data_IF_727014287592
#
_entry.id   IF_727014287592
#
_cell.length_a   1.000
_cell.length_b   1.000
_cell.length_c   1.000
_cell.angle_alpha   90.00
_cell.angle_beta   90.00
_cell.angle_gamma   90.00
#
_symmetry.space_group_name_H-M   'P 1'
#
loop_
_entity.id
_entity.type
_entity.pdbx_description
1 polymer ?
#
# COMPACT_ATOMS: atom_id res chain seq x y z
N UNK A 1 8.57 -20.59 -27.80
CA UNK A 1 8.54 -19.56 -26.99
C UNK A 1 7.66 -18.74 -26.29
N UNK A 2 6.31 -18.86 -26.04
CA UNK A 2 5.20 -19.16 -26.40
C UNK A 2 4.64 -17.20 -24.96
N UNK A 3 5.39 -17.83 -24.08
CA UNK A 3 4.85 -17.59 -22.84
C UNK A 3 5.85 -17.14 -21.70
N UNK A 4 6.00 -16.02 -22.55
CA UNK A 4 6.82 -14.64 -21.52
C UNK A 4 6.03 -13.88 -20.85
N UNK A 5 5.57 -13.75 -19.54
CA UNK A 5 5.16 -12.69 -19.35
C UNK A 5 5.84 -11.95 -18.13
N UNK A 6 5.42 -10.69 -18.19
CA UNK A 6 6.74 -9.27 -16.95
C UNK A 6 6.28 -9.96 -15.84
N UNK A 7 6.95 -10.10 -15.00
CA UNK A 7 6.72 -10.31 -13.16
C UNK A 7 7.38 -8.74 -12.85
N UNK A 8 6.48 -8.47 -11.76
CA UNK A 8 6.82 -7.13 -11.04
C UNK A 8 6.83 -7.78 -9.44
N UNK A 9 7.53 -7.36 -8.65
CA UNK A 9 7.87 -7.77 -7.41
C UNK A 9 6.74 -6.01 -6.38
N UNK A 10 6.37 -6.62 -5.45
CA UNK A 10 5.35 -5.84 -4.65
C UNK A 10 6.17 -5.73 -3.12
N UNK A 11 6.90 -4.83 -3.21
CA UNK A 11 7.12 -4.38 -1.60
C UNK A 11 5.83 -4.19 -0.50
N UNK A 12 5.91 -3.98 0.36
CA UNK A 12 4.72 -3.43 1.26
C UNK A 12 4.71 -2.38 1.46
N UNK A 13 3.60 -1.99 1.17
CA UNK A 13 2.33 -0.73 0.85
C UNK A 13 1.28 -0.41 1.10
N UNK A 14 0.27 0.42 1.09
CA UNK A 14 -0.88 0.73 1.47
C UNK A 14 -1.35 1.29 0.62
N UNK A 15 -2.57 1.07 -0.08
CA UNK A 15 -4.02 2.05 -0.60
C UNK A 15 -4.98 2.37 0.51
N UNK A 16 -4.95 4.13 -0.04
CA UNK A 16 -5.68 4.53 1.15
C UNK A 16 -7.36 4.87 0.40
N UNK A 17 -8.31 5.23 1.52
CA UNK A 17 -9.46 5.27 1.18
C UNK A 17 -9.51 6.84 1.07
N UNK A 18 -10.45 7.79 0.69
CA UNK A 18 -10.59 9.33 0.59
C UNK A 18 -10.85 9.67 2.00
N UNK A 19 -11.90 9.01 2.87
CA UNK A 19 -11.62 9.54 4.19
C UNK A 19 -10.06 9.71 4.93
N UNK A 20 -9.58 8.59 4.71
CA UNK A 20 -8.45 8.36 5.50
C UNK A 20 -6.82 8.81 5.36
N UNK A 21 -7.23 8.68 3.94
CA UNK A 21 -6.39 10.15 3.21
C UNK A 21 -6.33 11.51 3.85
N UNK A 22 -7.88 11.74 3.75
CA UNK A 22 -8.15 13.84 4.64
C UNK A 22 -7.67 13.20 6.24
N UNK A 23 -8.02 12.32 6.89
CA UNK A 23 -7.25 11.97 8.06
C UNK A 23 -5.79 12.38 8.33
N UNK A 24 -4.99 11.52 7.60
CA UNK A 24 -3.53 11.31 7.48
C UNK A 24 -3.31 12.42 7.21
N UNK A 25 -3.59 13.33 6.38
CA UNK A 25 -2.60 14.11 5.57
C UNK A 25 -3.80 15.23 5.29
N UNK A 26 -4.59 15.84 5.64
CA UNK A 26 -5.20 16.94 5.31
C UNK A 26 -6.56 16.88 4.42
N UNK A 27 -7.63 17.75 5.15
CA UNK A 27 -8.63 17.29 4.14
C UNK A 27 -8.85 18.57 2.63
N UNK A 28 -8.50 17.93 1.70
CA UNK A 28 -8.76 17.72 0.03
C UNK A 28 -7.58 17.68 -0.61
N UNK A 29 -6.72 17.07 0.39
CA UNK A 29 -4.92 16.51 0.18
C UNK A 29 -5.21 15.91 -0.91
N UNK A 30 -4.56 15.87 -1.99
CA UNK A 30 -4.30 14.94 -3.03
C UNK A 30 -3.07 14.08 -3.50
N UNK A 31 -2.81 12.99 -3.58
CA UNK A 31 -1.75 12.28 -4.21
C UNK A 31 -1.06 12.71 -4.51
N UNK A 32 0.79 12.74 -4.42
CA UNK A 32 1.28 13.44 -5.51
C UNK A 32 2.22 12.11 -6.11
N UNK A 33 1.81 11.98 -7.60
CA UNK A 33 2.18 10.52 -8.40
C UNK A 33 3.74 11.11 -8.07
N UNK A 34 4.37 10.00 -7.63
CA UNK A 34 5.69 9.55 -7.77
C UNK A 34 6.98 8.80 -8.78
N UNK A 35 6.10 7.74 -9.39
CA UNK A 35 5.81 6.44 -10.35
C UNK A 35 5.02 5.62 -10.62
N UNK A 36 5.03 5.87 -11.99
CA UNK A 36 3.61 4.96 -12.44
C UNK A 36 4.32 3.63 -12.85
N UNK A 37 3.01 2.65 -12.11
CA UNK A 37 3.49 0.89 -12.17
C UNK A 37 2.94 0.50 -13.81
N UNK A 38 3.23 -1.03 -13.58
CA UNK A 38 3.43 -1.68 -15.06
C UNK A 38 1.87 -1.55 -14.92
N UNK A 39 1.21 -1.15 -14.10
CA UNK A 39 -0.57 -1.86 -14.09
C UNK A 39 -1.36 -0.39 -14.53
N UNK A 40 -1.89 0.17 -15.30
CA UNK A 40 -2.30 1.34 -16.20
C UNK A 40 -3.10 1.90 -14.82
N UNK A 41 -3.24 3.15 -15.01
CA UNK A 41 -3.61 3.78 -14.15
C UNK A 41 -2.94 3.98 -12.18
N UNK A 42 -2.27 2.94 -12.23
CA UNK A 42 -1.47 2.79 -11.19
C UNK A 42 -0.35 3.42 -10.26
N UNK A 43 0.01 3.80 -9.61
CA UNK A 43 1.27 4.88 -9.29
C UNK A 43 2.02 4.62 -8.08
N UNK A 44 2.87 4.20 -7.53
CA UNK A 44 3.91 4.72 -6.61
C UNK A 44 3.83 6.10 -6.29
N UNK A 45 3.28 6.98 -4.40
CA UNK A 45 3.04 8.10 -4.19
C UNK A 45 4.44 8.84 -3.61
N UNK A 46 4.22 10.29 -3.86
CA UNK A 46 5.40 10.45 -2.49
C UNK A 46 5.51 10.18 -1.72
N UNK A 47 4.00 10.17 -0.96
CA UNK A 47 3.82 10.35 0.42
C UNK A 47 3.82 8.87 1.08
N UNK A 48 4.26 8.47 2.31
CA UNK A 48 4.64 7.50 3.11
C UNK A 48 3.84 7.68 4.32
N UNK A 49 3.84 6.58 4.72
CA UNK A 49 2.97 6.03 6.56
C UNK A 49 3.52 5.08 7.03
N UNK A 50 3.74 5.43 8.49
CA UNK A 50 4.26 4.41 9.42
C UNK A 50 2.81 3.23 9.72
N UNK A 51 3.27 2.12 9.39
CA UNK A 51 2.27 0.94 10.28
C UNK A 51 2.79 0.56 11.57
N UNK A 52 1.91 0.79 12.67
CA UNK A 52 1.95 0.92 13.45
C UNK A 52 1.34 -0.40 14.58
N UNK A 53 2.03 -1.80 14.86
CA UNK A 53 1.20 -2.56 15.47
C UNK A 53 1.83 -2.83 16.46
N UNK A 54 0.41 -3.86 17.44
CA UNK A 54 1.31 -4.24 18.40
C UNK A 54 2.51 -4.26 18.94
N UNK A 55 3.37 -4.81 18.29
CA UNK A 55 4.67 -5.24 18.50
C UNK A 55 6.03 -3.99 18.19
N UNK A 56 5.33 -3.51 16.76
CA UNK A 56 6.94 -2.74 16.31
C UNK A 56 6.21 -1.68 15.19
N UNK A 57 6.62 -0.97 15.15
CA UNK A 57 6.35 0.13 13.66
C UNK A 57 6.84 -0.19 12.63
N UNK A 58 6.59 -0.70 11.48
CA UNK A 58 7.07 -0.53 9.96
C UNK A 58 6.93 1.06 9.50
N UNK A 59 8.01 1.69 9.59
CA UNK A 59 8.44 3.00 9.02
C UNK A 59 8.15 3.63 7.89
N UNK A 60 7.46 4.15 7.20
CA UNK A 60 8.02 4.40 5.87
C UNK A 60 7.31 4.12 4.96
N UNK A 61 5.98 3.01 4.57
CA UNK A 61 5.32 2.50 4.17
C UNK A 61 4.90 3.33 2.93
N UNK A 62 5.11 2.86 1.52
CA UNK A 62 4.66 3.43 0.71
C UNK A 62 2.99 3.34 -0.02
N UNK A 63 2.53 4.95 -0.35
CA UNK A 63 1.38 4.73 -0.16
C UNK A 63 1.43 4.10 -1.91
N UNK A 64 0.37 3.83 -2.51
CA UNK A 64 -0.10 3.11 -3.62
C UNK A 64 -1.43 3.89 -4.08
N UNK A 65 -1.39 4.89 -5.03
CA UNK A 65 -2.64 5.37 -5.70
C UNK A 65 -2.85 4.45 -7.20
N UNK A 66 -4.26 5.23 -7.40
CA UNK A 66 -5.29 6.32 -7.07
C UNK A 66 -5.95 5.69 -5.54
N UNK A 67 -6.71 6.60 -4.80
CA UNK A 67 -7.60 6.64 -3.82
C UNK A 67 -8.83 5.50 -4.11
N UNK A 68 -8.62 4.70 -3.28
CA UNK A 68 -9.57 3.54 -3.24
C UNK A 68 -10.73 3.78 -2.56
N UNK A 69 -11.82 2.92 -2.54
CA UNK A 69 -12.97 2.94 -1.31
C UNK A 69 -12.48 3.19 -0.51
N UNK A 70 -11.79 1.58 -0.44
CA UNK A 70 -11.65 1.41 0.76
C UNK A 70 -9.88 1.01 1.39
N UNK A 71 -9.39 1.43 2.54
CA UNK A 71 -7.68 1.47 2.97
C UNK A 71 -7.85 -0.22 2.80
N UNK A 72 -6.24 -0.24 2.26
CA UNK A 72 -5.85 -1.97 2.41
C UNK A 72 -4.32 -1.78 2.46
N UNK A 73 -3.45 -2.32 3.70
CA UNK A 73 -2.34 -2.92 4.13
C UNK A 73 -1.98 -3.63 3.32
N UNK A 74 -1.08 -4.04 2.49
CA UNK A 74 -0.20 -5.45 2.08
C UNK A 74 1.21 -5.42 2.95
N UNK A 75 1.03 -7.00 3.34
CA UNK A 75 2.61 -7.02 3.92
C UNK A 75 2.99 -8.16 3.49
N UNK A 76 3.79 -8.71 3.67
CA UNK A 76 4.77 -9.77 3.75
C UNK A 76 4.45 -10.71 5.10
N UNK A 77 4.34 -11.91 5.22
CA UNK A 77 4.06 -12.60 6.46
C UNK A 77 4.76 -12.08 7.61
N UNK A 78 6.27 -11.96 7.00
CA UNK A 78 7.11 -11.89 8.11
C UNK A 78 7.06 -10.27 8.47
N UNK A 79 6.45 -9.38 7.93
CA UNK A 79 6.37 -7.82 8.67
C UNK A 79 5.13 -8.33 9.53
N UNK A 80 3.79 -8.78 8.86
CA UNK A 80 3.05 -9.06 9.63
C UNK A 80 3.28 -9.81 11.35
N UNK A 81 4.01 -10.82 11.16
CA UNK A 81 4.82 -11.14 12.58
C UNK A 81 5.55 -10.42 13.15
N UNK A 82 6.21 -9.22 12.39
CA UNK A 82 7.16 -8.56 13.26
C UNK A 82 5.93 -7.52 14.01
N UNK A 83 5.42 -6.77 13.50
CA UNK A 83 4.39 -5.61 13.79
C UNK A 83 3.58 -6.46 14.76
N UNK A 84 3.74 -8.10 14.50
CA UNK A 84 2.04 -8.79 15.82
C UNK A 84 0.80 -8.62 15.53
N UNK A 85 0.71 -8.60 14.05
CA UNK A 85 -0.75 -8.69 13.50
C UNK A 85 -0.34 -10.44 13.09
N UNK A 86 -2.10 -11.04 12.57
CA UNK A 86 -2.05 -12.26 12.27
C UNK A 86 -2.84 -11.53 11.18
N UNK A 87 -1.78 -11.37 10.10
CA UNK A 87 -2.74 -11.22 8.66
C UNK A 87 -2.81 -12.20 7.70
N UNK A 88 -4.10 -12.47 7.07
CA UNK A 88 -4.56 -14.20 6.25
C UNK A 88 -3.94 -13.58 5.10
N UNK A 89 -3.98 -14.74 4.06
CA UNK A 89 -3.15 -14.67 2.70
C UNK A 89 -4.67 -14.23 2.28
N UNK A 90 -4.70 -13.43 1.43
CA UNK A 90 -5.94 -12.81 0.88
C UNK A 90 -5.63 -12.69 -1.00
N UNK A 91 -6.72 -12.20 -1.81
CA UNK A 91 -6.59 -11.33 -2.93
C UNK A 91 -6.58 -9.71 -2.59
N UNK A 92 -6.59 -8.98 -3.41
CA UNK A 92 -6.98 -7.73 -3.09
C UNK A 92 -8.31 -7.16 -2.89
N UNK A 93 -8.82 -6.77 -1.58
CA UNK A 93 -10.21 -6.38 -1.60
C UNK A 93 -11.11 -7.42 -1.11
N UNK A 94 -10.54 -8.47 -0.75
CA UNK A 94 -11.10 -9.92 0.14
C UNK A 94 -10.87 -9.68 1.73
#
# INVERSE_FOLDING_TARGET
MANKVLVETSARHIHVSREHLNILFGEGYELTVKKMLSQPGQYACAERVDVVGPKKTIAGVSILGPVRPETQVELSLTDARSIGVAAPVRESGQ
#
